data_IF_276256150327
#
_entry.id   IF_276256150327
#
_cell.length_a   1.000
_cell.length_b   1.000
_cell.length_c   1.000
_cell.angle_alpha   90.00
_cell.angle_beta   90.00
_cell.angle_gamma   90.00
#
_symmetry.space_group_name_H-M   'P 1'
#
loop_
_entity.id
_entity.type
_entity.pdbx_description
1 polymer ?
#
# COMPACT_ATOMS: atom_id res chain seq x y z
N UNK A 1 -8.98 -1.78 -8.68
CA UNK A 1 -8.85 -0.34 -8.23
C UNK A 1 -9.93 -0.27 -7.31
N UNK A 2 -9.78 0.53 -6.58
CA UNK A 2 -11.15 1.03 -5.07
C UNK A 2 -11.28 2.37 -5.05
N UNK A 3 -12.37 3.39 -4.81
CA UNK A 3 -12.21 4.24 -4.90
C UNK A 3 -12.55 4.86 -3.80
N UNK A 4 -11.95 5.39 -2.31
CA UNK A 4 -12.89 5.13 -1.09
C UNK A 4 -13.71 6.56 -1.27
N UNK A 5 -13.86 7.39 -2.46
CA UNK A 5 -14.78 8.38 -2.33
C UNK A 5 -14.65 9.62 -1.62
N UNK A 6 -13.14 9.65 -0.69
CA UNK A 6 -12.56 11.08 -0.65
C UNK A 6 -12.84 12.41 -0.83
N UNK A 7 -13.32 13.55 -0.58
CA UNK A 7 -13.89 14.35 -0.84
C UNK A 7 -12.86 15.59 -0.73
N UNK A 8 -11.54 15.02 0.66
CA UNK A 8 -10.85 16.12 1.10
C UNK A 8 -9.69 15.23 1.30
N UNK A 9 -8.55 16.05 1.16
CA UNK A 9 -7.09 15.57 1.95
C UNK A 9 -6.86 14.18 2.90
N UNK A 10 -7.04 13.15 3.12
CA UNK A 10 -6.49 12.14 4.36
C UNK A 10 -5.00 12.06 4.88
N UNK A 11 -4.97 11.87 5.90
CA UNK A 11 -3.72 11.49 6.08
C UNK A 11 -3.82 10.38 7.10
N UNK A 12 -3.13 9.39 7.20
CA UNK A 12 -3.24 7.69 7.16
C UNK A 12 -1.73 7.18 7.98
N UNK A 13 -1.93 7.32 9.62
CA UNK A 13 -1.07 6.94 10.22
C UNK A 13 -0.76 5.29 10.64
N UNK A 14 -1.49 4.47 9.62
CA UNK A 14 -1.64 3.29 9.57
C UNK A 14 -2.63 2.34 8.51
N UNK A 15 -2.01 1.57 7.76
CA UNK A 15 -2.92 0.85 7.34
C UNK A 15 -2.52 -1.26 7.82
N UNK A 16 -3.91 -1.67 7.52
CA UNK A 16 -4.15 -3.11 7.35
C UNK A 16 -4.44 -4.10 5.99
N UNK A 17 -4.00 -4.73 5.61
CA UNK A 17 -4.33 -5.59 4.46
C UNK A 17 -4.89 -6.62 5.29
N UNK A 18 -6.08 -7.57 4.82
CA UNK A 18 -6.79 -8.77 5.56
C UNK A 18 -7.13 -9.55 4.03
N UNK A 19 -6.59 -10.39 3.97
CA UNK A 19 -6.74 -11.28 2.87
C UNK A 19 -7.87 -11.94 3.05
N UNK A 20 -8.79 -12.08 2.15
CA UNK A 20 -10.07 -12.95 2.18
C UNK A 20 -9.92 -14.17 2.26
N UNK A 21 -8.78 -14.52 1.20
CA UNK A 21 -8.44 -16.35 1.41
C UNK A 21 -7.32 -16.42 1.60
N UNK A 22 -6.41 -16.42 2.37
CA UNK A 22 -4.89 -16.91 3.37
C UNK A 22 -4.13 -18.14 2.53
N UNK A 23 -5.23 -18.62 2.08
CA UNK A 23 -4.78 -20.06 1.33
C UNK A 23 -3.96 -20.07 0.09
N UNK A 24 -4.45 -18.98 -0.67
CA UNK A 24 -4.00 -18.40 -1.75
C UNK A 24 -3.48 -16.66 -2.22
N UNK A 25 -3.94 -16.39 -1.07
CA UNK A 25 -3.11 -14.80 -1.34
C UNK A 25 -1.69 -14.72 -0.83
N UNK A 26 -0.58 -14.79 -1.75
CA UNK A 26 0.99 -14.81 -1.47
C UNK A 26 1.12 -13.36 -1.22
N UNK A 27 1.10 -12.65 -1.76
CA UNK A 27 1.10 -11.08 -1.28
C UNK A 27 -0.01 -9.54 -1.56
N UNK A 28 0.01 -9.14 -1.45
CA UNK A 28 -0.74 -7.96 -2.06
C UNK A 28 -0.20 -6.40 -1.42
N UNK A 29 0.03 -5.63 -2.95
CA UNK A 29 0.33 -4.22 -2.60
C UNK A 29 -0.53 -3.60 -2.72
N UNK A 30 -0.57 -2.02 -2.54
CA UNK A 30 -2.07 -1.29 -2.78
C UNK A 30 -0.98 0.01 -3.14
N UNK A 31 -1.08 0.72 -3.87
CA UNK A 31 -0.95 2.09 -4.14
C UNK A 31 -2.04 2.88 -4.40
N UNK A 32 -1.62 4.36 -3.80
CA UNK A 32 -2.24 5.59 -4.00
C UNK A 32 -2.17 6.08 -5.81
N UNK A 33 -3.30 6.22 -6.47
CA UNK A 33 -3.46 6.83 -7.98
C UNK A 33 -4.01 8.29 -7.78
N UNK A 34 -3.36 9.07 -8.04
CA UNK A 34 -3.98 10.74 -7.81
C UNK A 34 -5.06 10.33 -8.88
N UNK A 35 -5.94 11.86 -9.07
CA UNK A 35 -7.33 11.80 -9.37
C UNK A 35 -6.60 11.97 -10.89
N UNK A 36 -5.73 13.16 -11.06
CA UNK A 36 -4.86 13.87 -12.06
C UNK A 36 -3.80 12.87 -13.30
N UNK A 37 -4.32 11.41 -12.34
CA UNK A 37 -2.78 10.91 -12.89
C UNK A 37 -1.24 11.29 -12.85
N UNK A 38 -1.08 12.18 -12.22
CA UNK A 38 0.01 12.54 -12.06
C UNK A 38 0.84 11.96 -11.02
N UNK A 39 2.14 11.68 -11.00
CA UNK A 39 2.83 10.92 -10.32
C UNK A 39 2.83 11.48 -9.05
N UNK A 40 2.52 10.86 -8.24
CA UNK A 40 2.31 10.64 -6.60
C UNK A 40 3.84 10.56 -6.41
N UNK A 41 4.12 11.57 -5.11
CA UNK A 41 6.16 11.74 -4.56
C UNK A 41 6.21 10.39 -4.13
N UNK A 42 7.07 9.56 -5.21
CA UNK A 42 7.55 8.47 -4.80
C UNK A 42 7.14 7.07 -5.37
N UNK A 43 6.89 5.86 -4.72
CA UNK A 43 6.31 4.44 -5.50
C UNK A 43 4.76 4.46 -5.37
N UNK A 44 4.20 5.86 -4.57
CA UNK A 44 2.50 5.65 -4.25
C UNK A 44 2.46 4.23 -3.45
N UNK A 45 3.48 3.39 -2.84
CA UNK A 45 3.30 2.10 -1.91
C UNK A 45 2.40 2.98 -0.56
N UNK A 46 0.99 2.43 -0.23
CA UNK A 46 0.33 3.00 0.43
C UNK A 46 0.26 1.96 2.14
N UNK A 47 0.15 0.64 1.29
CA UNK A 47 0.18 -0.58 1.97
C UNK A 47 0.51 -1.97 1.65
N UNK A 48 1.01 -2.77 2.10
CA UNK A 48 1.51 -4.24 1.77
C UNK A 48 1.68 -5.26 2.87
N UNK A 49 0.62 -6.85 2.26
CA UNK A 49 0.69 -7.71 3.20
C UNK A 49 1.51 -9.19 2.54
N UNK A 50 2.08 -9.33 3.69
CA UNK A 50 3.38 -10.88 3.15
C UNK A 50 2.35 -11.76 4.46
N UNK A 51 2.48 -13.24 4.23
CA UNK A 51 2.03 -14.14 5.27
C UNK A 51 3.45 -13.53 6.27
N UNK A 52 2.77 -13.52 7.56
CA UNK A 52 3.68 -13.27 8.77
C UNK A 52 4.12 -11.49 9.28
N UNK A 53 3.31 -10.75 8.45
CA UNK A 53 3.80 -9.43 8.17
C UNK A 53 3.00 -8.63 9.51
N UNK A 54 3.31 -8.08 10.51
CA UNK A 54 2.60 -6.98 11.25
C UNK A 54 2.08 -6.12 10.03
N UNK A 55 1.35 -5.38 11.12
CA UNK A 55 0.30 -4.00 10.74
C UNK A 55 1.65 -2.92 11.01
N UNK A 56 1.84 -2.00 9.96
CA UNK A 56 2.80 -0.77 10.08
C UNK A 56 1.56 0.20 10.71
N UNK A 57 2.40 0.83 11.94
CA UNK A 57 1.70 1.81 12.79
C UNK A 57 3.06 2.90 13.03
N UNK A 58 2.92 4.21 12.62
CA UNK A 58 3.95 5.11 12.38
C UNK A 58 3.68 5.48 14.05
N UNK A 59 4.94 6.41 14.36
CA UNK A 59 4.99 7.00 15.30
C UNK A 59 3.68 7.80 15.75
N UNK A 60 3.66 8.28 17.29
CA UNK A 60 2.63 9.85 17.02
C UNK A 60 3.31 10.88 16.19
N UNK A 61 2.12 11.95 15.56
CA UNK A 61 2.41 12.67 14.24
C UNK A 61 2.83 12.13 13.23
N UNK A 62 3.03 11.09 12.52
CA UNK A 62 3.56 10.85 11.52
C UNK A 62 2.41 10.28 10.63
N UNK A 63 2.30 10.53 9.43
CA UNK A 63 1.63 10.49 8.72
C UNK A 63 1.57 10.17 7.23
N UNK A 64 1.25 9.45 6.65
CA UNK A 64 1.28 9.64 4.65
C UNK A 64 -0.22 10.49 4.36
N UNK A 65 -0.01 11.52 3.34
CA UNK A 65 -0.72 12.11 2.62
C UNK A 65 -1.12 11.06 1.17
N UNK A 66 -2.98 10.79 1.60
CA UNK A 66 -3.60 10.65 0.41
C UNK A 66 -4.85 11.72 -0.16
N UNK A 67 -4.25 12.56 -0.93
CA UNK A 67 -5.13 13.74 -2.07
C UNK A 67 -6.38 12.80 -1.99
N UNK A 68 -7.18 14.16 -1.74
CA UNK A 68 -8.54 13.98 -2.48
C UNK A 68 -8.79 13.43 -3.90
N UNK A 69 -10.05 12.58 -3.89
CA UNK A 69 -10.03 12.14 -5.34
C UNK A 69 -8.84 11.02 -5.69
N UNK A 70 -8.05 10.56 -4.81
CA UNK A 70 -7.17 9.47 -5.71
C UNK A 70 -8.09 7.96 -5.24
N UNK A 71 -7.70 6.96 -5.85
CA UNK A 71 -7.60 5.48 -5.54
C UNK A 71 -7.01 4.51 -5.19
N UNK A 72 -6.92 3.53 -4.92
CA UNK A 72 -6.44 2.47 -4.50
C UNK A 72 -6.55 1.96 -5.48
N UNK A 73 -4.98 1.33 -5.98
CA UNK A 73 -4.94 -0.20 -6.46
C UNK A 73 -3.87 -1.18 -5.83
N UNK A 74 -5.03 -2.22 -5.92
CA UNK A 74 -4.50 -3.44 -5.35
C UNK A 74 -4.35 -4.25 -6.32
N UNK A 75 -2.73 -4.32 -5.97
CA UNK A 75 -1.66 -5.12 -6.68
C UNK A 75 -1.93 -6.50 -5.74
N UNK A 76 -2.74 -7.94 -6.74
CA UNK A 76 -2.57 -9.04 -6.01
C UNK A 76 -1.93 -9.85 -6.26
N UNK A 77 -1.12 -10.91 -5.76
CA UNK A 77 -0.12 -12.26 -6.27
C UNK A 77 -0.99 -13.25 -5.57
N UNK A 78 -1.14 -14.01 -6.03
CA UNK A 78 -1.88 -15.82 -5.71
C UNK A 78 -0.70 -16.86 -5.92
N UNK A 79 -0.87 -17.48 -4.97
CA UNK A 79 -0.42 -18.88 -5.26
C UNK A 79 -1.15 -20.09 -5.35
N UNK A 80 -1.35 -20.28 -6.50
CA UNK A 80 -2.35 -21.24 -7.14
C UNK A 80 -2.18 -22.65 -6.40
N UNK A 81 -3.68 -23.26 -5.94
CA UNK A 81 -3.28 -24.32 -5.22
C UNK A 81 -3.81 -25.77 -5.48
N UNK A 82 -4.39 -25.40 -7.18
CA UNK A 82 -4.78 -26.34 -7.80
C UNK A 82 -6.62 -26.66 -7.78
N UNK A 83 -7.16 -25.87 -6.74
CA UNK A 83 -8.57 -25.96 -6.90
C UNK A 83 -9.14 -24.49 -6.87
N UNK A 84 -10.23 -24.28 -7.50
CA UNK A 84 -11.16 -22.72 -8.07
C UNK A 84 -11.29 -22.52 -6.50
N UNK A 85 -10.86 -20.75 -6.03
CA UNK A 85 -10.84 -20.00 -4.77
C UNK A 85 -11.47 -18.86 -5.36
N UNK A 86 -12.31 -18.48 -4.00
CA UNK A 86 -12.47 -16.93 -3.88
C UNK A 86 -12.24 -15.80 -3.20
N UNK A 87 -12.08 -15.01 -3.35
CA UNK A 87 -11.28 -14.18 -2.81
C UNK A 87 -11.69 -12.32 -2.18
N UNK A 88 -11.33 -11.84 -1.44
CA UNK A 88 -11.93 -10.68 -1.17
C UNK A 88 -11.18 -10.08 0.02
N UNK A 89 -10.31 -9.80 -0.65
CA UNK A 89 -9.10 -9.01 0.19
C UNK A 89 -9.01 -7.76 0.44
N UNK A 90 -9.18 -7.10 1.83
CA UNK A 90 -9.79 -5.90 2.23
C UNK A 90 -8.69 -4.90 2.72
N UNK A 91 -9.10 -3.65 2.75
CA UNK A 91 -7.70 -2.84 3.57
C UNK A 91 -8.54 -1.81 4.82
N UNK A 92 -8.23 -1.93 5.64
CA UNK A 92 -8.22 -0.83 6.88
C UNK A 92 -7.21 -0.04 6.53
N UNK A 93 -7.67 1.32 7.41
CA UNK A 93 -7.09 2.83 6.87
C UNK A 93 -7.30 3.71 8.71
N UNK A 94 -5.95 3.72 8.99
CA UNK A 94 -6.32 4.27 10.87
C UNK A 94 -5.67 5.96 9.79
N UNK A 95 -6.66 7.26 10.48
CA UNK A 95 -6.71 8.54 9.64
C UNK A 95 -6.19 9.20 11.17
N UNK A 96 -5.62 10.68 10.84
CA UNK A 96 -5.38 11.54 11.97
C UNK A 96 -5.74 12.89 10.92
N UNK A 97 -6.24 13.70 12.19
CA UNK A 97 -6.74 15.11 11.96
C UNK A 97 -5.58 15.36 11.20
N UNK A 98 -5.02 16.50 10.17
CA UNK A 98 -4.34 17.14 9.73
C UNK A 98 -3.89 18.18 10.92
N UNK A 99 -3.74 18.80 11.73
CA UNK A 99 -3.72 19.80 12.97
C UNK A 99 -2.28 18.81 13.74
N UNK A 100 -3.00 17.63 13.69
CA UNK A 100 -2.05 16.98 14.64
C UNK A 100 -1.05 16.20 13.52
N UNK A 101 -0.15 16.28 12.40
CA UNK A 101 0.11 15.82 11.62
C UNK A 101 1.65 16.63 11.85
N UNK A 102 2.86 16.48 12.05
CA UNK A 102 3.65 16.92 12.41
C UNK A 102 4.91 16.57 11.50
N UNK A 103 4.52 14.77 11.02
CA UNK A 103 5.81 14.60 10.05
C UNK A 103 5.33 14.38 8.87
N UNK A 104 4.87 14.25 7.51
CA UNK A 104 5.02 14.14 6.43
C UNK A 104 6.02 12.55 6.10
N UNK A 105 5.36 11.49 5.88
CA UNK A 105 6.08 10.40 5.36
C UNK A 105 6.05 10.01 3.75
N UNK A 106 6.85 9.83 3.26
CA UNK A 106 7.08 9.20 1.93
C UNK A 106 8.11 8.30 2.01
N UNK A 107 7.39 7.26 1.29
CA UNK A 107 8.50 5.97 0.15
C UNK A 107 9.52 6.91 -1.08
N UNK A 108 10.64 6.34 -0.73
CA UNK A 108 11.30 6.52 -1.82
C UNK A 108 11.84 5.18 -2.68
N UNK A 109 12.29 5.29 -3.71
CA UNK A 109 13.22 3.91 -4.16
C UNK A 109 14.44 4.15 -4.68
N UNK A 110 14.92 3.24 -4.07
CA UNK A 110 16.42 3.17 -4.41
C UNK A 110 16.55 1.94 -5.37
N UNK A 111 17.29 2.19 -6.24
CA UNK A 111 17.19 1.03 -7.48
C UNK A 111 18.44 1.07 -8.05
N UNK A 112 19.32 0.14 -8.21
CA UNK A 112 20.70 -0.29 -8.71
C UNK A 112 20.30 -0.75 -10.04
N UNK A 113 20.07 -0.19 -11.34
CA UNK A 113 19.96 -0.83 -12.29
C UNK A 113 21.32 -1.69 -13.25
N UNK A 114 22.33 -1.25 -12.68
CA UNK A 114 23.93 -1.57 -12.70
C UNK A 114 24.34 -2.34 -12.18
N UNK A 115 23.67 -3.35 -11.25
CA UNK A 115 24.09 -4.25 -10.32
C UNK A 115 24.19 -5.84 -10.68
N UNK A 116 25.40 -6.57 -11.12
CA UNK A 116 25.71 -7.62 -11.86
C UNK A 116 25.83 -8.61 -10.41
N UNK A 117 25.90 -10.04 -11.16
CA UNK A 117 26.36 -11.19 -10.16
C UNK A 117 26.86 -11.87 -11.50
N UNK A 118 28.26 -12.12 -11.68
CA UNK A 118 28.11 -13.22 -12.78
C UNK A 118 28.08 -14.39 -12.60
N UNK A 119 27.76 -15.41 -13.70
CA UNK A 119 27.83 -16.76 -13.39
C UNK A 119 28.61 -17.31 -12.38
N UNK A 120 28.32 -18.27 -11.39
CA UNK A 120 29.18 -18.67 -10.51
C UNK A 120 30.06 -18.32 -9.68
N UNK A 121 29.79 -16.59 -9.16
CA UNK A 121 30.30 -16.11 -8.26
C UNK A 121 29.63 -16.43 -6.97
#
# INVERSE_FOLDING_TARGET
>A
VVDPKFTEDKWVTGTQIVPGNRAVVHHCIVFVRPPDGKDYRGLGWIAGYVPGQRSVHMPEGYARKVPAGSQFVFQMHYTPNGIAQEDLTKMGLLLIDEKDVTHEVSTLVAINHDFEIPPHA
#
